data_IF_964370411286
#
_entry.id   IF_964370411286
#
_cell.length_a   1.000
_cell.length_b   1.000
_cell.length_c   1.000
_cell.angle_alpha   90.00
_cell.angle_beta   90.00
_cell.angle_gamma   90.00
#
_symmetry.space_group_name_H-M   'P 1'
#
loop_
_entity.id
_entity.type
_entity.pdbx_description
1 polymer ?
#
# COMPACT_ATOMS: atom_id res chain seq x y z
N UNK A 1 5.50 7.83 -8.38
CA UNK A 1 5.59 6.71 -7.58
C UNK A 1 6.10 6.64 -6.36
N UNK A 2 5.49 6.34 -4.62
CA UNK A 2 6.20 6.54 -3.27
C UNK A 2 6.56 4.72 -3.33
N UNK A 3 7.60 4.67 -2.49
CA UNK A 3 7.96 2.69 -2.32
C UNK A 3 8.41 2.76 -0.64
N UNK A 4 7.46 2.14 0.09
CA UNK A 4 7.58 2.00 1.18
C UNK A 4 7.90 0.38 1.11
N UNK A 5 9.36 0.21 2.21
CA UNK A 5 9.71 -0.72 2.37
C UNK A 5 9.75 -0.85 4.44
N UNK A 6 9.71 -2.02 4.92
CA UNK A 6 9.65 -2.34 6.13
C UNK A 6 9.64 -3.86 6.40
N UNK A 7 10.43 -3.79 7.77
CA UNK A 7 10.40 -5.40 8.00
C UNK A 7 9.32 -5.78 9.36
N UNK A 8 8.94 -6.67 8.92
CA UNK A 8 7.87 -7.15 10.48
C UNK A 8 8.54 -8.80 10.94
N UNK A 9 8.50 -8.62 12.11
CA UNK A 9 8.34 -10.17 12.64
C UNK A 9 7.20 -10.48 13.81
N UNK A 10 6.72 -11.50 13.51
CA UNK A 10 5.06 -12.04 13.95
C UNK A 10 5.85 -13.56 13.77
N UNK A 11 4.94 -14.08 15.02
CA UNK A 11 4.90 -15.43 15.20
C UNK A 11 3.45 -16.15 14.85
N UNK A 12 2.50 -14.91 14.41
CA UNK A 12 0.84 -15.28 14.02
C UNK A 12 0.77 -15.40 12.28
N UNK A 13 0.17 -16.38 12.08
CA UNK A 13 -0.27 -16.65 10.13
C UNK A 13 -1.31 -15.24 10.35
N UNK A 14 -0.47 -14.65 9.63
CA UNK A 14 -1.34 -13.55 8.24
C UNK A 14 -2.03 -14.14 7.38
N UNK A 15 -3.11 -13.90 7.02
CA UNK A 15 -3.72 -14.12 5.94
C UNK A 15 -4.16 -12.90 5.31
N UNK A 16 -4.34 -11.76 5.71
CA UNK A 16 -4.78 -10.27 5.26
C UNK A 16 -4.30 -9.17 5.54
N UNK A 17 -3.68 -8.27 4.91
CA UNK A 17 -3.07 -7.13 5.12
C UNK A 17 -3.91 -6.13 4.22
N UNK A 18 -4.40 -4.76 5.27
CA UNK A 18 -5.66 -3.83 5.32
C UNK A 18 -4.21 -2.23 5.33
N UNK A 19 -4.44 -1.70 4.11
CA UNK A 19 -3.40 -0.59 4.02
C UNK A 19 -4.27 0.99 4.52
N UNK A 20 -5.80 0.74 4.71
CA UNK A 20 -6.52 1.91 5.25
C UNK A 20 -6.95 2.80 4.38
N UNK A 21 -6.28 4.10 4.31
CA UNK A 21 -6.07 4.81 3.45
C UNK A 21 -5.22 4.75 2.48
N UNK A 22 -4.80 4.97 1.35
CA UNK A 22 -4.30 4.94 -0.13
C UNK A 22 -4.39 5.98 -0.52
N UNK A 23 -3.49 6.96 -0.93
CA UNK A 23 -3.94 7.90 -2.49
C UNK A 23 -2.57 7.81 -3.51
N UNK A 24 -2.71 6.98 -4.59
CA UNK A 24 -4.01 6.17 -4.78
C UNK A 24 -4.30 4.32 -5.06
N UNK A 25 -3.27 4.08 -6.14
CA UNK A 25 -3.23 2.98 -6.09
C UNK A 25 -2.14 2.37 -5.40
N UNK A 26 -2.13 0.94 -4.72
CA UNK A 26 -1.56 0.47 -4.09
C UNK A 26 -1.17 -1.34 -4.54
N UNK A 27 0.42 -1.47 -4.66
CA UNK A 27 0.78 -2.73 -4.88
C UNK A 27 1.54 -3.33 -3.83
N UNK A 28 1.23 -3.82 -3.46
CA UNK A 28 1.48 -4.97 -2.55
C UNK A 28 2.37 -6.37 -2.57
N UNK A 29 3.88 -6.33 -1.83
CA UNK A 29 4.85 -7.53 -2.29
C UNK A 29 5.30 -7.76 -0.53
N UNK A 30 5.05 -9.00 -1.17
CA UNK A 30 5.51 -10.12 0.81
C UNK A 30 7.13 -10.78 0.61
N UNK A 31 8.09 -10.57 1.22
CA UNK A 31 9.53 -11.13 0.83
C UNK A 31 9.51 -11.66 -0.60
N UNK A 32 9.56 -10.73 -1.17
CA UNK A 32 10.04 -10.33 -2.92
C UNK A 32 8.29 -11.08 -3.85
N UNK A 33 7.51 -11.64 -3.09
CA UNK A 33 6.39 -12.35 -3.93
C UNK A 33 5.51 -11.26 -3.95
N UNK A 34 4.75 -10.75 -5.43
CA UNK A 34 4.27 -9.80 -5.66
C UNK A 34 2.32 -9.77 -5.04
N UNK A 35 1.43 -9.72 -4.18
CA UNK A 35 0.15 -9.86 -3.63
C UNK A 35 -0.86 -9.47 -4.29
N UNK A 36 -0.30 -8.47 -5.12
CA UNK A 36 -1.75 -8.27 -5.79
C UNK A 36 -1.61 -6.76 -5.79
N UNK A 37 -2.58 -5.55 -6.77
CA UNK A 37 -2.61 -4.40 -6.99
C UNK A 37 -3.95 -3.90 -6.55
N UNK A 38 -4.19 -3.01 -5.90
CA UNK A 38 -5.38 -2.16 -5.40
C UNK A 38 -5.95 -0.79 -6.00
N UNK A 39 -6.75 -0.74 -6.99
CA UNK A 39 -6.75 0.44 -7.39
C UNK A 39 -7.87 1.24 -6.73
N UNK A 40 -8.78 0.80 -6.04
CA UNK A 40 -9.93 1.30 -4.83
C UNK A 40 -9.95 0.60 -4.22
N UNK A 41 -10.75 1.63 -2.92
CA UNK A 41 -11.23 1.02 -1.82
C UNK A 41 -12.23 -0.13 -1.54
N UNK A 42 -11.98 -1.23 -1.03
CA UNK A 42 -10.87 -1.26 0.32
C UNK A 42 -9.77 -2.08 -0.44
N UNK A 43 -8.59 -1.51 0.22
CA UNK A 43 -7.05 -1.82 0.27
C UNK A 43 -6.50 -2.82 0.76
N UNK A 44 -6.95 -4.51 0.80
CA UNK A 44 -7.00 -5.48 1.35
C UNK A 44 -6.15 -6.72 0.21
N UNK A 45 -5.41 -7.17 1.29
CA UNK A 45 -4.63 -8.01 0.33
C UNK A 45 -4.31 -9.35 0.84
N UNK A 46 -4.69 -10.37 0.12
CA UNK A 46 -4.30 -11.82 0.56
C UNK A 46 -2.75 -12.21 0.71
N UNK A 47 -1.89 -12.15 1.97
CA UNK A 47 -0.92 -12.86 1.61
C UNK A 47 -0.40 -13.65 1.94
N UNK A 48 -1.58 -14.84 2.23
CA UNK A 48 -1.66 -16.20 2.80
C UNK A 48 -0.12 -17.21 2.23
N UNK A 49 -0.49 -17.15 0.84
CA UNK A 49 0.56 -18.18 0.22
C UNK A 49 1.96 -17.06 -0.18
N UNK A 50 2.47 -15.78 0.61
CA UNK A 50 3.50 -15.34 0.60
C UNK A 50 4.07 -15.23 2.12
N UNK A 51 3.10 -15.19 3.02
CA UNK A 51 3.69 -14.95 4.31
C UNK A 51 4.73 -16.14 5.07
N UNK A 52 5.43 -15.87 5.67
CA UNK A 52 6.25 -17.01 6.59
C UNK A 52 5.80 -16.76 8.35
N UNK A 53 6.48 -17.76 9.03
CA UNK A 53 6.65 -17.51 10.60
C UNK A 53 7.60 -17.16 10.34
N UNK A 54 7.88 -16.00 11.69
CA UNK A 54 8.88 -15.01 11.59
C UNK A 54 9.46 -13.62 11.40
N UNK A 55 10.43 -13.27 11.03
CA UNK A 55 10.71 -11.88 9.70
C UNK A 55 9.82 -11.89 8.21
N UNK A 56 9.14 -10.83 8.16
CA UNK A 56 8.87 -10.94 6.98
C UNK A 56 9.20 -9.74 6.66
N UNK A 57 9.64 -9.33 5.21
CA UNK A 57 9.71 -8.04 4.46
C UNK A 57 8.78 -7.44 3.86
N UNK A 58 8.14 -6.70 3.89
CA UNK A 58 6.44 -6.01 3.04
C UNK A 58 7.33 -4.51 2.44
N UNK A 59 7.01 -4.38 0.87
CA UNK A 59 7.36 -3.59 -0.22
C UNK A 59 5.43 -3.21 -0.32
N UNK A 60 5.45 -1.88 -0.01
CA UNK A 60 4.07 -1.13 -0.66
C UNK A 60 4.52 -0.06 -1.97
N UNK A 61 4.37 -0.09 -3.10
CA UNK A 61 4.48 0.36 -3.78
C UNK A 61 3.21 1.64 -4.06
N UNK A 62 2.90 2.61 -3.86
CA UNK A 62 2.18 3.82 -4.45
C UNK A 62 2.22 4.46 -5.39
N UNK A 63 1.40 4.68 -6.49
CA UNK A 63 1.04 5.16 -7.58
C UNK A 63 0.12 6.50 -7.44
N UNK A 64 0.46 7.38 -7.51
CA UNK A 64 -0.09 8.50 -6.88
C UNK A 64 -0.72 9.57 -8.04
N UNK A 65 -1.90 10.54 -7.91
CA UNK A 65 -2.20 10.96 -8.77
C UNK A 65 -0.68 12.35 -9.45
N UNK A 66 -0.72 12.78 -10.16
CA UNK A 66 0.40 13.48 -10.90
C UNK A 66 0.00 15.29 -10.71
N UNK A 67 -1.54 15.57 -10.01
CA UNK A 67 -1.61 16.91 -9.58
C UNK A 67 -0.73 17.95 -8.62
N UNK A 68 0.15 16.72 -7.85
CA UNK A 68 1.31 17.47 -7.19
C UNK A 68 2.53 18.12 -7.91
N UNK A 69 2.59 17.35 -8.81
CA UNK A 69 4.27 17.23 -9.32
C UNK A 69 3.42 18.33 -10.80
N UNK A 70 2.49 18.56 -11.43
CA UNK A 70 2.17 19.21 -12.52
C UNK A 70 0.63 19.51 -12.34
N UNK A 71 0.77 21.27 -12.12
CA UNK A 71 -0.71 21.96 -11.71
C UNK A 71 -0.15 23.08 -13.06
N UNK A 72 -1.45 22.31 -14.20
CA UNK A 72 -1.46 23.18 -15.17
C UNK A 72 -2.77 24.16 -14.89
N UNK A 73 -3.04 25.11 -15.54
CA UNK A 73 -4.25 26.14 -15.68
C UNK A 73 -5.82 25.44 -15.43
N UNK A 74 -5.72 24.55 -15.35
CA UNK A 74 -6.77 24.05 -15.59
C UNK A 74 -7.31 23.00 -14.11
N UNK A 75 -6.10 22.39 -13.66
CA UNK A 75 -6.06 21.82 -12.13
C UNK A 75 -5.64 22.48 -11.07
N UNK A 76 -5.09 23.81 -11.06
CA UNK A 76 -4.47 24.62 -10.71
C UNK A 76 -5.60 25.26 -9.30
N UNK A 77 -6.67 25.19 -9.23
CA UNK A 77 -7.60 25.27 -8.14
C UNK A 77 -8.26 24.42 -7.36
N UNK A 78 -7.95 22.90 -8.07
CA UNK A 78 -8.12 21.74 -7.58
C UNK A 78 -7.10 21.75 -5.90
N UNK A 79 -8.18 21.84 -5.13
CA UNK A 79 -7.97 20.39 -4.00
C UNK A 79 -7.38 19.39 -4.02
N UNK A 80 -6.20 19.50 -3.79
CA UNK A 80 -5.36 18.06 -4.26
C UNK A 80 -5.50 17.34 -2.77
N UNK A 81 -5.98 15.81 -3.22
CA UNK A 81 -6.43 15.22 -1.21
C UNK A 81 -4.78 14.35 -0.89
N UNK A 82 -4.77 14.22 0.23
CA UNK A 82 -3.64 13.43 0.42
C UNK A 82 -3.03 11.87 -0.42
N UNK A 83 -2.18 12.03 -0.16
CA UNK A 83 -1.30 11.03 -0.93
C UNK A 83 -0.53 10.04 -0.76
N UNK A 84 -0.03 9.43 -1.02
CA UNK A 84 1.02 7.83 -0.22
C UNK A 84 -0.17 7.26 0.74
N UNK A 85 0.81 6.34 1.60
CA UNK A 85 0.04 5.29 2.21
C UNK A 85 -0.23 6.07 3.17
N UNK A 86 -1.47 6.34 3.77
CA UNK A 86 -1.38 7.09 4.93
C UNK A 86 -2.39 6.30 5.95
N UNK A 87 -2.87 4.90 5.74
CA UNK A 87 -3.25 4.06 7.04
C UNK A 87 -4.42 4.14 7.55
N UNK A 88 -4.63 3.94 8.88
CA UNK A 88 -3.81 2.54 9.69
C UNK A 88 -3.89 1.48 8.49
N UNK A 89 -3.00 0.44 8.83
CA UNK A 89 -2.24 -0.64 8.47
C UNK A 89 -2.60 -1.48 9.27
N UNK A 90 -3.23 -2.32 9.18
CA UNK A 90 -3.73 -3.81 9.75
C UNK A 90 -3.17 -5.07 9.29
N UNK A 91 -3.17 -5.79 9.94
CA UNK A 91 -2.94 -7.05 9.72
C UNK A 91 -3.98 -8.08 10.60
N UNK A 92 -4.98 -9.47 9.38
CA UNK A 92 -5.39 -10.41 10.18
C UNK A 92 -4.96 -11.92 9.54
N UNK A 93 -5.72 -12.35 10.87
CA UNK A 93 -5.61 -14.02 10.22
C UNK A 93 -6.30 -14.48 9.21
#
# INVERSE_FOLDING_TARGET
>A
MIRYECKIETHDSVKYIKLGVVGEIAQLYVNDTYCGTCISHPYVFDVSKAWKKGENSLVIEVTTNPGYMIRDNFSRMLYLPPMGLIGPIEYSE
#
